data_IF_417232856289
#
_entry.id   IF_417232856289
#
_cell.length_a   1.000
_cell.length_b   1.000
_cell.length_c   1.000
_cell.angle_alpha   90.00
_cell.angle_beta   90.00
_cell.angle_gamma   90.00
#
_symmetry.space_group_name_H-M   'P 1'
#
loop_
_entity.id
_entity.type
_entity.pdbx_description
1 polymer ?
#
# COMPACT_ATOMS: atom_id res chain seq x y z
N UNK A 1 -20.37 80.86 12.77
CA UNK A 1 -19.49 79.42 12.25
C UNK A 1 -19.67 78.65 13.53
N UNK A 2 -20.34 77.63 13.70
CA UNK A 2 -20.28 76.45 14.45
C UNK A 2 -19.44 75.09 13.61
N UNK A 3 -18.49 74.84 14.26
CA UNK A 3 -18.12 73.48 13.68
C UNK A 3 -18.64 72.66 14.56
N UNK A 4 -19.15 71.57 13.69
CA UNK A 4 -19.68 70.12 14.15
C UNK A 4 -18.74 69.12 14.48
N UNK A 5 -18.32 68.34 15.06
CA UNK A 5 -16.88 67.13 15.44
C UNK A 5 -17.82 65.44 15.01
N UNK A 6 -16.39 65.69 13.75
CA UNK A 6 -16.70 64.48 13.22
C UNK A 6 -16.71 62.93 13.91
N UNK A 7 -17.27 62.12 14.18
CA UNK A 7 -16.92 61.02 14.98
C UNK A 7 -17.06 59.81 14.09
N UNK A 8 -15.24 59.72 13.80
CA UNK A 8 -15.15 58.13 13.61
C UNK A 8 -15.39 57.01 14.24
N UNK A 9 -16.36 56.22 13.40
CA UNK A 9 -16.47 55.23 13.86
C UNK A 9 -15.91 53.80 13.32
N UNK A 10 -14.92 53.80 14.25
CA UNK A 10 -13.98 52.33 14.12
C UNK A 10 -14.62 50.53 13.87
N UNK A 11 -14.73 50.29 13.04
CA UNK A 11 -16.04 49.25 12.84
C UNK A 11 -14.28 47.77 13.11
N UNK A 12 -14.39 47.46 14.15
CA UNK A 12 -13.76 45.98 14.30
C UNK A 12 -14.19 45.23 13.60
N UNK A 13 -13.43 44.47 12.37
CA UNK A 13 -14.22 43.59 12.13
C UNK A 13 -13.42 41.95 13.20
N UNK A 14 -13.64 41.61 13.90
CA UNK A 14 -13.50 40.51 14.26
C UNK A 14 -13.97 39.12 13.60
N UNK A 15 -12.21 39.00 12.82
CA UNK A 15 -12.01 37.82 11.87
C UNK A 15 -12.47 36.63 13.28
N UNK A 16 -13.43 35.65 12.59
CA UNK A 16 -13.47 34.79 13.35
C UNK A 16 -12.36 33.34 12.73
N UNK A 17 -11.63 33.08 12.56
CA UNK A 17 -10.96 32.11 12.98
C UNK A 17 -11.67 30.89 12.37
N UNK A 18 -12.26 30.49 11.88
CA UNK A 18 -13.33 28.86 11.69
C UNK A 18 -11.63 28.30 12.21
N UNK A 19 -12.16 27.85 13.21
CA UNK A 19 -11.26 26.51 13.79
C UNK A 19 -12.17 25.17 13.40
N UNK A 20 -11.65 24.67 12.08
CA UNK A 20 -11.58 23.41 11.62
C UNK A 20 -11.89 22.85 12.79
N UNK A 21 -13.29 21.67 12.42
CA UNK A 21 -13.55 20.60 13.68
C UNK A 21 -12.31 20.05 13.82
N UNK A 22 -11.69 19.49 14.98
CA UNK A 22 -10.71 18.66 15.34
C UNK A 22 -11.47 17.77 14.97
N UNK A 23 -10.77 16.79 14.14
CA UNK A 23 -11.11 15.42 13.57
C UNK A 23 -11.42 14.26 14.51
N UNK A 24 -12.23 13.73 15.22
CA UNK A 24 -12.15 12.77 16.08
C UNK A 24 -10.94 11.92 15.71
N UNK A 25 -10.21 11.09 16.44
CA UNK A 25 -9.55 9.60 15.95
C UNK A 25 -10.43 8.44 15.40
N UNK A 26 -10.33 7.74 14.46
CA UNK A 26 -10.83 7.01 13.96
C UNK A 26 -10.75 5.76 15.21
N UNK A 27 -11.98 4.98 14.89
CA UNK A 27 -11.83 3.67 15.73
C UNK A 27 -11.35 2.43 14.89
N UNK A 28 -10.03 2.10 15.52
CA UNK A 28 -9.59 0.93 14.28
C UNK A 28 -9.74 -0.45 15.34
N UNK A 29 -9.84 -1.27 14.51
CA UNK A 29 -9.54 -3.26 15.29
C UNK A 29 -8.37 -3.29 14.76
N UNK A 30 -7.39 -4.08 14.77
CA UNK A 30 -6.50 -5.08 14.59
C UNK A 30 -7.09 -6.53 13.90
N UNK A 31 -7.13 -7.15 13.09
CA UNK A 31 -7.36 -8.89 12.39
C UNK A 31 -6.26 -9.54 12.29
N UNK A 32 -5.87 -10.00 13.08
CA UNK A 32 -4.57 -10.99 13.26
C UNK A 32 -3.49 -10.49 13.33
N UNK A 33 -2.43 -11.20 13.68
CA UNK A 33 -0.96 -11.07 14.50
C UNK A 33 0.06 -11.41 13.53
N UNK A 34 0.04 -12.49 12.78
CA UNK A 34 0.93 -13.19 11.83
C UNK A 34 1.50 -12.28 10.85
N UNK A 35 0.97 -11.32 10.44
CA UNK A 35 1.56 -10.75 9.79
C UNK A 35 3.04 -9.19 10.37
N UNK A 36 4.24 -9.50 9.92
CA UNK A 36 4.95 -9.06 10.90
C UNK A 36 4.99 -7.81 10.80
N UNK A 37 4.19 -6.26 9.66
CA UNK A 37 4.32 -5.17 9.69
C UNK A 37 3.27 -4.73 10.93
N UNK A 38 2.39 -5.38 11.88
CA UNK A 38 2.11 -5.81 12.74
C UNK A 38 2.67 -4.63 13.92
N UNK A 39 3.98 -5.28 14.09
CA UNK A 39 4.57 -4.58 15.01
C UNK A 39 5.36 -3.33 14.63
N UNK A 40 5.34 -2.78 13.87
CA UNK A 40 5.31 -1.57 13.07
C UNK A 40 4.52 -0.39 13.57
N UNK A 41 3.48 -1.35 13.19
CA UNK A 41 2.27 -0.65 13.80
C UNK A 41 1.84 -0.19 15.21
N UNK A 42 1.77 -1.08 15.93
CA UNK A 42 1.81 -0.94 17.52
C UNK A 42 2.71 -0.31 18.21
N UNK A 43 3.91 -0.11 17.22
CA UNK A 43 5.03 0.20 17.83
C UNK A 43 4.90 2.06 17.76
N UNK A 44 4.18 2.59 16.66
CA UNK A 44 3.63 3.54 16.10
C UNK A 44 2.37 4.15 16.56
N UNK A 45 1.55 3.18 17.41
CA UNK A 45 -0.09 3.64 17.71
C UNK A 45 0.19 4.75 18.69
N UNK A 46 1.03 4.26 19.83
CA UNK A 46 0.71 5.52 21.01
C UNK A 46 1.27 6.99 20.82
N UNK A 47 2.06 6.92 19.76
CA UNK A 47 1.88 8.77 19.63
C UNK A 47 1.34 8.82 18.34
N UNK A 48 0.15 8.18 17.70
CA UNK A 48 -0.37 8.42 16.58
C UNK A 48 -2.29 8.97 17.02
N UNK A 49 -2.61 10.30 16.65
CA UNK A 49 -3.66 10.95 16.82
C UNK A 49 -4.46 10.45 16.47
N UNK A 50 -4.25 10.44 15.05
CA UNK A 50 -5.38 9.68 14.04
C UNK A 50 -6.36 8.55 14.20
N UNK A 51 -5.70 8.00 15.14
CA UNK A 51 -6.57 6.56 15.64
C UNK A 51 -6.78 5.53 17.11
N UNK A 52 -7.24 5.27 17.28
CA UNK A 52 -8.01 4.54 18.58
C UNK A 52 -8.07 3.27 18.43
N UNK A 53 -6.93 2.30 18.85
CA UNK A 53 -6.82 1.31 19.67
C UNK A 53 -8.25 0.45 19.75
N UNK A 54 -9.28 -0.26 19.21
CA UNK A 54 -10.44 -0.78 20.08
C UNK A 54 -10.84 -2.08 20.45
N UNK A 55 -9.82 -2.93 19.16
CA UNK A 55 -9.93 -4.19 20.06
C UNK A 55 -8.82 -4.79 19.04
N UNK A 56 -8.31 -6.51 19.10
CA UNK A 56 -7.08 -6.91 18.89
C UNK A 56 -7.91 -8.56 18.23
N UNK A 57 -8.45 -8.96 17.18
CA UNK A 57 -8.58 -10.03 16.82
C UNK A 57 -7.62 -11.31 15.98
N UNK A 58 -7.52 -12.00 17.20
CA UNK A 58 -6.44 -13.31 17.19
C UNK A 58 -6.52 -14.44 17.71
N UNK A 59 -7.32 -15.12 17.11
CA UNK A 59 -7.27 -16.88 17.39
C UNK A 59 -6.26 -17.83 18.23
N UNK A 60 -4.94 -17.53 18.08
CA UNK A 60 -4.05 -18.08 18.60
C UNK A 60 -3.67 -17.35 20.39
N UNK A 61 -4.36 -17.98 21.04
CA UNK A 61 -3.78 -17.03 22.47
C UNK A 61 -2.86 -17.51 22.66
N UNK A 62 -1.80 -18.27 22.61
CA UNK A 62 -0.62 -17.72 23.07
C UNK A 62 -0.23 -16.77 22.36
N UNK A 63 0.27 -16.49 20.79
CA UNK A 63 0.43 -15.39 20.05
C UNK A 63 -0.30 -13.68 20.57
N UNK A 64 -1.80 -13.98 20.99
CA UNK A 64 -2.49 -12.97 21.82
C UNK A 64 -1.72 -12.61 23.04
N UNK A 65 -1.63 -13.43 23.88
CA UNK A 65 -0.82 -13.43 25.05
C UNK A 65 0.96 -12.79 24.90
N UNK A 66 1.88 -13.10 24.11
CA UNK A 66 3.36 -12.82 23.75
C UNK A 66 2.97 -11.34 23.11
N UNK A 67 2.05 -10.92 22.32
CA UNK A 67 1.85 -9.48 21.73
C UNK A 67 1.16 -8.21 22.88
N UNK A 68 0.42 -8.69 23.82
CA UNK A 68 -0.07 -8.20 24.89
C UNK A 68 1.13 -7.32 26.07
N UNK A 69 1.85 -8.58 26.08
CA UNK A 69 3.26 -8.30 27.23
C UNK A 69 3.78 -7.61 26.64
N UNK A 70 4.24 -7.78 25.22
CA UNK A 70 5.38 -6.94 24.31
C UNK A 70 5.11 -5.60 24.19
N UNK A 71 3.80 -5.27 24.45
CA UNK A 71 3.48 -3.96 23.78
C UNK A 71 2.41 -3.64 24.88
N UNK A 72 2.49 -3.93 26.11
CA UNK A 72 1.77 -3.75 27.15
C UNK A 72 0.39 -2.94 26.76
N UNK A 73 -0.37 -4.08 26.22
CA UNK A 73 -2.18 -3.90 25.95
C UNK A 73 -2.82 -4.64 26.50
N UNK A 74 -4.13 -3.92 27.12
CA UNK A 74 -4.84 -4.74 27.96
C UNK A 74 -5.16 -5.68 27.49
N UNK A 75 -5.42 -6.91 28.16
CA UNK A 75 -6.30 -8.64 27.66
C UNK A 75 -7.37 -7.55 27.04
N UNK A 76 -8.58 -7.00 27.42
CA UNK A 76 -9.74 -6.63 27.47
C UNK A 76 -9.54 -6.32 25.99
N UNK A 77 -8.38 -6.08 25.38
CA UNK A 77 -8.46 -5.77 23.79
C UNK A 77 -8.70 -6.78 23.22
N UNK A 78 -8.18 -7.95 23.47
CA UNK A 78 -8.64 -8.96 22.51
C UNK A 78 -9.47 -9.82 22.61
N UNK A 79 -9.68 -9.97 21.34
CA UNK A 79 -11.13 -11.03 20.91
C UNK A 79 -10.17 -12.04 19.66
N UNK A 80 -10.92 -13.70 20.36
CA UNK A 80 -11.05 -14.44 19.35
C UNK A 80 -11.97 -14.79 18.57
N UNK A 81 -12.90 -14.14 18.35
CA UNK A 81 -13.76 -14.21 16.77
C UNK A 81 -14.17 -12.55 16.34
N UNK A 82 -14.21 -13.05 15.06
CA UNK A 82 -14.04 -11.83 14.11
C UNK A 82 -14.91 -10.76 13.86
N UNK A 83 -16.65 -12.11 13.76
CA UNK A 83 -18.10 -11.54 14.00
C UNK A 83 -18.30 -11.03 15.48
N UNK A 84 -17.94 -11.87 16.44
CA UNK A 84 -18.09 -11.11 17.76
C UNK A 84 -17.47 -9.68 17.79
N UNK A 85 -16.24 -9.72 17.63
CA UNK A 85 -15.84 -8.41 17.49
C UNK A 85 -16.56 -7.41 17.16
N UNK A 86 -16.69 -7.38 15.32
CA UNK A 86 -17.32 -6.54 14.70
C UNK A 86 -18.70 -6.26 15.17
N UNK A 87 -19.76 -7.13 16.03
CA UNK A 87 -20.87 -6.61 16.46
C UNK A 87 -20.82 -6.18 17.44
N UNK A 88 -19.83 -6.02 18.50
CA UNK A 88 -19.85 -5.80 19.88
C UNK A 88 -18.71 -4.30 19.73
N UNK A 89 -17.81 -4.27 19.14
CA UNK A 89 -17.12 -2.84 19.28
C UNK A 89 -17.33 -1.70 17.99
N UNK A 90 -18.31 -2.63 16.58
CA UNK A 90 -18.11 -1.18 15.68
C UNK A 90 -17.35 -0.56 15.46
N UNK A 91 -15.88 -1.00 14.59
CA UNK A 91 -14.62 0.22 14.62
C UNK A 91 -15.38 0.99 13.49
N UNK A 92 -14.58 1.83 13.30
CA UNK A 92 -14.82 2.62 11.64
C UNK A 92 -13.91 1.99 10.87
N UNK A 93 -12.53 0.99 11.17
CA UNK A 93 -12.38 0.43 10.36
C UNK A 93 -11.25 -0.91 10.48
N UNK A 94 -10.73 -1.93 10.15
CA UNK A 94 -9.92 -2.98 10.46
C UNK A 94 -9.05 -2.49 10.55
N UNK A 95 -7.76 -2.78 10.10
CA UNK A 95 -6.32 -3.55 9.58
C UNK A 95 -6.12 -4.68 9.86
N UNK A 96 -6.10 -4.78 8.41
CA UNK A 96 -5.96 -6.62 8.70
C UNK A 96 -4.34 -7.12 8.36
N UNK A 97 -4.04 -7.81 8.99
CA UNK A 97 -2.69 -8.49 9.63
C UNK A 97 -2.54 -9.73 9.65
N UNK A 98 -3.19 -10.54 8.76
CA UNK A 98 -3.63 -12.30 8.92
C UNK A 98 -2.55 -12.59 7.79
N UNK A 99 -2.54 -13.86 7.08
CA UNK A 99 -2.19 -14.54 6.13
C UNK A 99 -3.10 -13.69 4.48
N UNK A 100 -2.06 -13.60 3.90
CA UNK A 100 -2.70 -13.16 2.46
C UNK A 100 -4.29 -13.39 1.81
N UNK A 101 -3.83 -14.88 1.95
CA UNK A 101 -5.15 -15.86 1.60
C UNK A 101 -6.42 -15.01 2.58
N UNK A 102 -6.43 -14.90 3.55
CA UNK A 102 -7.10 -14.61 4.64
C UNK A 102 -8.24 -12.95 4.34
N UNK A 103 -7.36 -12.26 3.61
CA UNK A 103 -7.88 -11.26 3.51
C UNK A 103 -9.26 -11.09 2.98
N UNK A 104 -9.22 -11.69 1.91
CA UNK A 104 -10.98 -11.77 1.67
C UNK A 104 -11.66 -12.13 2.30
N UNK A 105 -11.93 -12.98 3.46
CA UNK A 105 -12.59 -13.09 4.53
C UNK A 105 -12.77 -12.22 5.60
N UNK A 106 -11.51 -11.52 5.77
CA UNK A 106 -11.94 -10.64 7.10
C UNK A 106 -12.92 -9.38 6.37
N UNK A 107 -12.36 -9.14 4.92
CA UNK A 107 -12.89 -7.66 4.55
C UNK A 107 -14.26 -8.01 3.87
N UNK A 108 -14.54 -9.41 3.33
CA UNK A 108 -16.01 -9.83 3.28
C UNK A 108 -17.07 -9.93 4.69
N UNK A 109 -16.57 -10.28 5.63
CA UNK A 109 -16.86 -10.07 7.11
C UNK A 109 -16.69 -8.45 7.57
N UNK A 110 -15.94 -7.71 7.70
CA UNK A 110 -15.78 -6.21 7.55
C UNK A 110 -17.32 -5.52 7.12
N UNK A 111 -16.75 -5.86 5.71
CA UNK A 111 -18.06 -5.02 4.70
C UNK A 111 -19.49 -5.12 5.23
N UNK A 112 -20.16 -6.51 4.91
CA UNK A 112 -21.46 -6.96 6.04
C UNK A 112 -22.06 -5.76 7.05
N UNK A 113 -21.13 -5.84 8.17
CA UNK A 113 -21.07 -4.86 8.64
C UNK A 113 -21.04 -3.72 8.44
N UNK A 114 -20.56 -2.86 7.45
CA UNK A 114 -20.38 -1.92 6.83
C UNK A 114 -19.59 -0.79 7.42
N UNK A 115 -18.08 -1.78 8.03
CA UNK A 115 -16.74 -1.46 8.21
C UNK A 115 -15.75 -1.43 7.10
N UNK A 116 -14.97 -0.13 6.84
CA UNK A 116 -13.39 -0.28 5.74
C UNK A 116 -12.53 -1.05 6.60
N UNK A 117 -11.87 -1.39 5.52
CA UNK A 117 -10.62 -2.02 5.66
C UNK A 117 -9.45 -1.54 5.26
N UNK A 118 -8.87 -1.78 5.86
CA UNK A 118 -6.95 -1.22 5.37
C UNK A 118 -6.41 -2.55 5.68
N UNK A 119 -5.75 -3.03 4.45
CA UNK A 119 -5.09 -4.23 4.14
C UNK A 119 -3.65 -4.46 4.06
N UNK A 120 -3.00 -5.42 4.63
CA UNK A 120 -1.71 -5.59 3.89
C UNK A 120 -1.25 -5.76 2.46
N UNK A 121 -0.40 -6.24 1.78
CA UNK A 121 -0.29 -6.23 0.25
C UNK A 121 0.36 -7.28 0.43
N UNK A 122 0.29 -8.21 -0.93
CA UNK A 122 -1.11 -7.55 -1.71
C UNK A 122 -2.57 -7.93 -1.16
N UNK A 123 -3.05 -7.31 -2.42
CA UNK A 123 -4.60 -7.53 -1.83
C UNK A 123 -5.40 -8.85 -2.14
N UNK A 124 -4.84 -9.92 -2.32
CA UNK A 124 -5.41 -11.47 -2.09
C UNK A 124 -4.36 -12.34 -2.99
N UNK A 125 -4.42 -13.52 -2.85
CA UNK A 125 -3.48 -14.47 -3.21
C UNK A 125 -4.11 -14.47 -4.94
N UNK A 126 -5.01 -14.70 -5.57
CA UNK A 126 -5.51 -15.06 -6.27
C UNK A 126 -6.69 -13.31 -6.99
N UNK A 127 -6.85 -13.75 -8.69
CA UNK A 127 -7.78 -12.61 -8.99
C UNK A 127 -9.26 -13.09 -8.36
N UNK A 128 -9.76 -14.74 -8.83
CA UNK A 128 -11.17 -14.21 -8.04
C UNK A 128 -11.06 -13.68 -6.67
N UNK A 129 -10.24 -14.04 -5.74
CA UNK A 129 -10.76 -13.16 -4.39
C UNK A 129 -10.07 -11.88 -4.53
N UNK A 130 -9.30 -10.95 -5.05
CA UNK A 130 -9.85 -9.52 -5.60
C UNK A 130 -10.96 -9.20 -6.05
N UNK A 131 -11.53 -10.19 -6.75
CA UNK A 131 -12.46 -9.83 -7.51
C UNK A 131 -14.29 -9.71 -6.52
N UNK A 132 -13.62 -11.22 -5.71
CA UNK A 132 -14.77 -11.14 -4.52
C UNK A 132 -15.06 -9.75 -3.66
N UNK A 133 -13.72 -9.47 -3.14
CA UNK A 133 -13.40 -8.42 -2.30
C UNK A 133 -13.91 -7.08 -3.06
N UNK A 134 -13.85 -6.65 -4.19
CA UNK A 134 -14.13 -5.70 -4.99
C UNK A 134 -15.99 -5.65 -4.93
N UNK A 135 -16.51 -6.67 -5.37
CA UNK A 135 -18.02 -6.90 -5.23
C UNK A 135 -18.37 -6.36 -3.75
N UNK A 136 -18.08 -7.62 -2.91
CA UNK A 136 -18.20 -6.64 -1.15
C UNK A 136 -18.19 -5.27 -0.79
N UNK A 137 -17.21 -4.89 -1.47
CA UNK A 137 -16.90 -3.52 -0.96
C UNK A 137 -17.88 -2.65 -1.95
N UNK A 138 -18.38 -2.55 -3.11
CA UNK A 138 -19.05 -2.16 -3.90
C UNK A 138 -20.41 -2.29 -2.97
N UNK A 139 -21.24 -3.49 -2.69
CA UNK A 139 -21.91 -3.98 -2.32
C UNK A 139 -22.65 -3.06 -1.00
N UNK A 140 -21.75 -2.71 0.27
CA UNK A 140 -21.97 -2.58 1.16
C UNK A 140 -21.11 -1.14 1.36
N UNK A 141 -20.98 -0.47 0.31
CA UNK A 141 -20.29 1.05 0.25
C UNK A 141 -19.42 1.27 0.71
N UNK A 142 -18.13 0.26 1.56
CA UNK A 142 -16.90 0.51 2.51
C UNK A 142 -15.68 0.66 1.44
N UNK A 143 -14.72 1.35 2.26
CA UNK A 143 -13.87 1.97 1.41
C UNK A 143 -12.76 0.34 1.75
N UNK A 144 -11.67 0.07 0.27
CA UNK A 144 -10.98 -1.30 0.98
C UNK A 144 -9.33 -0.35 0.48
N UNK A 145 -8.37 -0.18 1.52
CA UNK A 145 -7.51 0.15 0.77
C UNK A 145 -6.29 -0.94 1.12
N UNK A 146 -5.54 -0.55 0.40
CA UNK A 146 -4.12 -1.70 0.60
C UNK A 146 -2.79 -0.66 0.88
N UNK A 147 -1.87 -0.96 1.55
CA UNK A 147 -1.32 -0.54 2.53
C UNK A 147 0.42 -1.14 2.14
N UNK A 148 1.04 -0.23 1.16
CA UNK A 148 2.62 -0.47 0.96
C UNK A 148 3.11 0.54 1.12
N UNK A 149 4.43 0.33 2.28
CA UNK A 149 5.53 1.00 2.55
C UNK A 149 5.88 2.00 1.47
N UNK A 150 6.21 1.84 -0.03
CA UNK A 150 6.11 2.79 -0.42
C UNK A 150 5.53 3.58 -1.22
N UNK A 151 4.19 3.36 -0.74
CA UNK A 151 3.36 4.50 -0.66
C UNK A 151 3.79 6.01 -0.17
N UNK A 152 4.33 5.85 0.83
CA UNK A 152 4.39 6.54 1.91
C UNK A 152 6.37 7.24 1.90
N UNK A 153 6.47 7.34 0.55
CA UNK A 153 7.84 7.64 0.18
C UNK A 153 7.11 8.73 -0.64
N UNK A 154 7.75 9.73 0.13
CA UNK A 154 7.78 11.38 -0.55
C UNK A 154 8.29 11.11 -2.18
N UNK A 155 9.54 10.42 -2.30
CA UNK A 155 10.49 10.27 -3.21
C UNK A 155 9.70 9.59 -4.32
N UNK A 156 8.53 8.45 -4.19
CA UNK A 156 7.35 8.50 -5.00
C UNK A 156 6.29 9.10 -5.06
N UNK A 157 5.87 9.85 -4.42
CA UNK A 157 5.12 10.88 -4.78
C UNK A 157 5.66 11.93 -6.04
N UNK A 158 6.98 12.40 -5.42
CA UNK A 158 7.30 13.54 -6.36
C UNK A 158 7.81 12.95 -8.02
N UNK A 159 7.81 11.43 -7.95
CA UNK A 159 8.32 11.30 -9.23
C UNK A 159 7.04 10.81 -10.30
N UNK A 160 5.97 10.36 -9.48
CA UNK A 160 4.93 10.60 -10.44
C UNK A 160 4.35 11.79 -10.58
N UNK A 161 4.52 12.67 -9.62
CA UNK A 161 4.16 14.17 -9.74
C UNK A 161 4.90 14.74 -11.08
N UNK A 162 5.87 14.31 -11.25
CA UNK A 162 6.72 15.12 -12.36
C UNK A 162 6.60 14.09 -13.50
N UNK A 163 5.79 13.01 -14.01
CA UNK A 163 5.68 12.15 -14.85
C UNK A 163 4.11 12.52 -15.26
N UNK A 164 3.50 12.89 -14.46
CA UNK A 164 2.08 13.17 -14.26
C UNK A 164 1.65 14.84 -14.90
N UNK A 165 2.72 15.44 -14.67
CA UNK A 165 2.99 16.98 -14.82
C UNK A 165 3.26 17.35 -16.41
N UNK A 166 3.98 15.98 -16.98
CA UNK A 166 4.54 16.14 -18.09
C UNK A 166 5.73 16.69 -18.26
N UNK A 167 6.41 17.03 -17.13
CA UNK A 167 7.73 17.84 -17.45
C UNK A 167 8.67 16.73 -17.56
N UNK A 168 8.34 15.16 -17.78
CA UNK A 168 9.76 13.85 -18.29
C UNK A 168 9.29 13.93 -19.38
N UNK A 169 7.99 14.44 -20.22
CA UNK A 169 7.37 13.61 -21.46
C UNK A 169 6.19 12.78 -21.62
N UNK A 170 6.14 11.98 -22.17
CA UNK A 170 5.72 10.28 -22.14
C UNK A 170 6.54 9.70 -21.66
N UNK A 171 6.13 9.14 -20.59
CA UNK A 171 6.80 7.66 -19.89
C UNK A 171 6.93 6.99 -20.90
N UNK A 172 8.56 6.37 -20.78
CA UNK A 172 8.56 5.42 -22.16
C UNK A 172 9.15 3.78 -21.46
N UNK A 173 9.80 4.24 -20.23
CA UNK A 173 10.63 3.12 -19.72
C UNK A 173 10.78 3.24 -18.10
N UNK A 174 10.46 2.07 -17.45
CA UNK A 174 10.19 2.29 -16.03
C UNK A 174 10.96 0.79 -15.36
N UNK A 175 11.98 0.77 -14.70
CA UNK A 175 12.71 -0.07 -13.98
C UNK A 175 12.36 -0.08 -12.36
N UNK A 176 11.50 -1.20 -11.86
CA UNK A 176 11.45 -0.91 -10.11
C UNK A 176 12.01 -2.09 -9.49
N UNK A 177 13.11 -2.01 -8.43
CA UNK A 177 13.97 -2.71 -8.12
C UNK A 177 13.15 -3.00 -6.69
N UNK A 178 12.20 -3.86 -6.10
CA UNK A 178 12.39 -4.62 -4.74
C UNK A 178 11.99 -5.45 -4.20
N UNK A 179 13.38 -5.42 -3.15
CA UNK A 179 14.03 -7.07 -2.60
C UNK A 179 14.47 -6.59 -1.23
N UNK A 180 15.55 -7.91 -0.96
CA UNK A 180 16.45 -8.02 0.28
C UNK A 180 17.13 -9.22 0.19
N UNK A 181 17.89 -9.97 0.95
CA UNK A 181 18.52 -11.31 1.30
C UNK A 181 17.89 -12.21 1.16
N UNK A 182 16.15 -12.19 1.63
CA UNK A 182 14.70 -13.08 1.91
C UNK A 182 14.75 -12.67 3.86
N UNK A 183 13.67 -13.42 3.67
CA UNK A 183 12.94 -13.32 4.45
C UNK A 183 13.31 -14.04 5.85
N UNK A 184 13.86 -15.35 5.74
CA UNK A 184 14.94 -16.23 6.74
C UNK A 184 16.20 -15.17 7.12
N UNK A 185 16.58 -14.87 6.31
CA UNK A 185 18.20 -14.05 6.45
C UNK A 185 17.79 -12.55 7.31
N UNK A 186 17.06 -12.34 7.13
CA UNK A 186 16.70 -11.03 7.46
C UNK A 186 15.63 -11.05 9.34
N UNK A 187 15.69 -12.24 9.01
CA UNK A 187 15.44 -12.98 10.60
C UNK A 187 13.72 -12.55 11.09
N UNK A 188 12.51 -12.37 9.69
CA UNK A 188 10.83 -13.37 10.03
C UNK A 188 10.80 -13.57 11.05
N UNK A 189 9.83 -13.37 11.66
CA UNK A 189 9.53 -14.10 12.56
C UNK A 189 8.75 -15.56 12.72
N UNK A 190 8.43 -16.52 13.34
CA UNK A 190 8.08 -17.48 13.71
C UNK A 190 6.63 -17.92 13.32
N UNK A 191 6.04 -16.86 13.67
CA UNK A 191 4.61 -16.17 13.10
C UNK A 191 4.46 -15.98 11.64
N UNK A 192 5.12 -15.31 10.95
CA UNK A 192 5.23 -15.20 9.69
C UNK A 192 5.84 -15.48 8.35
N UNK A 193 7.27 -16.25 8.50
CA UNK A 193 7.77 -17.08 7.71
C UNK A 193 7.82 -18.22 7.23
N UNK A 194 6.63 -19.42 7.57
CA UNK A 194 5.81 -20.47 7.28
C UNK A 194 4.65 -20.00 6.15
N UNK A 195 4.01 -19.15 6.86
CA UNK A 195 2.59 -18.65 5.76
C UNK A 195 3.35 -17.81 4.39
N UNK A 196 3.89 -17.07 4.73
CA UNK A 196 4.84 -16.19 3.76
C UNK A 196 6.01 -16.83 2.43
N UNK A 197 6.45 -18.05 3.05
CA UNK A 197 6.82 -19.12 1.87
C UNK A 197 5.93 -19.83 1.97
N UNK A 198 4.83 -20.10 1.94
CA UNK A 198 3.82 -21.07 1.41
C UNK A 198 3.00 -20.43 0.31
N UNK A 199 2.79 -20.47 -1.03
CA UNK A 199 2.49 -20.24 -2.24
C UNK A 199 0.94 -20.17 -2.38
N UNK A 200 0.65 -20.99 -0.72
CA UNK A 200 -0.78 -20.95 -0.86
C UNK A 200 -1.63 -19.68 -0.02
N UNK A 201 -0.69 -19.26 0.82
CA UNK A 201 -0.94 -18.48 1.96
C UNK A 201 -0.64 -16.73 1.24
N UNK A 202 0.51 -17.23 0.49
CA UNK A 202 1.16 -15.86 -0.05
C UNK A 202 0.56 -15.76 -1.66
N UNK A 203 0.59 -16.29 -2.70
CA UNK A 203 0.37 -16.40 -3.70
C UNK A 203 1.69 -16.78 -4.56
N UNK A 204 2.46 -17.08 -4.53
CA UNK A 204 3.93 -17.18 -5.18
C UNK A 204 5.23 -16.61 -3.71
N UNK A 205 6.12 -16.77 -3.88
CA UNK A 205 7.32 -16.04 -3.27
C UNK A 205 7.54 -14.70 -3.55
N UNK A 206 8.89 -14.44 -3.83
CA UNK A 206 9.21 -12.60 -4.05
C UNK A 206 8.20 -12.40 -5.16
N UNK A 207 7.99 -12.92 -6.35
CA UNK A 207 7.04 -12.14 -7.10
C UNK A 207 5.73 -11.63 -6.90
N UNK A 208 5.39 -12.69 -5.61
CA UNK A 208 3.82 -11.81 -5.30
C UNK A 208 4.36 -10.75 -4.01
N UNK A 209 5.23 -11.07 -3.21
CA UNK A 209 5.84 -10.25 -2.11
C UNK A 209 6.00 -8.98 -2.45
N UNK A 210 7.21 -8.72 -3.02
CA UNK A 210 7.79 -7.35 -4.28
C UNK A 210 7.10 -7.06 -5.08
N UNK A 211 6.62 -8.16 -5.93
CA UNK A 211 6.41 -7.81 -7.55
C UNK A 211 5.36 -7.09 -7.40
N UNK A 212 4.19 -7.04 -6.23
CA UNK A 212 2.98 -5.98 -6.55
C UNK A 212 3.86 -4.41 -6.32
N UNK A 213 4.71 -4.27 -5.34
CA UNK A 213 4.96 -2.85 -5.17
C UNK A 213 5.51 -2.13 -6.60
N UNK A 214 6.08 -3.03 -7.86
CA UNK A 214 6.41 -2.57 -9.23
C UNK A 214 4.92 -2.56 -10.06
N UNK A 215 4.28 -3.47 -9.66
CA UNK A 215 2.74 -3.11 -10.49
C UNK A 215 1.96 -2.08 -10.10
N UNK A 216 2.13 -1.87 -9.01
CA UNK A 216 1.14 -0.62 -8.27
C UNK A 216 1.45 0.61 -9.01
N UNK A 217 3.09 1.16 -8.31
CA UNK A 217 3.45 2.50 -9.26
C UNK A 217 3.12 2.51 -10.81
N UNK A 218 3.59 1.26 -11.18
CA UNK A 218 3.30 1.33 -12.80
C UNK A 218 1.38 1.41 -13.22
N UNK A 219 0.66 0.92 -11.89
CA UNK A 219 -0.73 1.09 -12.54
C UNK A 219 -0.98 3.09 -12.21
N UNK A 220 -0.73 3.23 -11.58
CA UNK A 220 -0.73 4.70 -10.96
C UNK A 220 -0.41 5.52 -12.52
N UNK A 221 0.91 5.07 -12.38
CA UNK A 221 1.66 6.01 -13.72
C UNK A 221 0.85 5.59 -15.31
N UNK A 222 0.75 4.61 -15.33
CA UNK A 222 -0.49 4.75 -16.34
C UNK A 222 -1.58 5.17 -16.46
N UNK A 223 -2.23 5.95 -15.16
CA UNK A 223 -3.36 6.33 -14.70
C UNK A 223 -4.25 5.36 -14.87
N UNK A 224 -4.58 3.97 -14.18
CA UNK A 224 -5.14 3.28 -14.02
C UNK A 224 -5.23 2.16 -15.68
N UNK A 225 -4.36 1.97 -16.51
CA UNK A 225 -4.59 1.19 -17.39
C UNK A 225 -3.68 0.22 -17.15
N UNK A 226 -4.25 -1.00 -17.34
CA UNK A 226 -2.97 -2.32 -17.58
C UNK A 226 -2.88 -2.85 -18.42
N UNK A 227 -1.35 -2.83 -18.05
CA UNK A 227 -0.45 -3.62 -19.56
C UNK A 227 -1.34 -4.36 -20.89
N UNK A 228 -0.64 -4.41 -21.53
CA UNK A 228 -1.17 -5.21 -22.82
C UNK A 228 -1.05 -6.37 -22.57
N UNK A 229 0.48 -6.79 -22.11
CA UNK A 229 1.06 -8.12 -22.08
C UNK A 229 2.31 -7.93 -20.58
N UNK A 230 1.92 -9.25 -19.93
CA UNK A 230 2.74 -9.56 -18.75
C UNK A 230 3.86 -11.12 -19.66
N UNK A 231 5.16 -10.84 -19.44
CA UNK A 231 6.11 -11.98 -19.13
C UNK A 231 6.77 -11.92 -18.30
N UNK A 232 6.49 -12.82 -17.50
CA UNK A 232 8.16 -13.48 -16.65
C UNK A 232 8.48 -14.38 -16.64
N UNK A 233 9.75 -14.69 -15.69
CA UNK A 233 10.69 -15.05 -15.16
C UNK A 233 10.84 -15.91 -13.44
N UNK A 234 10.30 -16.39 -13.25
CA UNK A 234 11.02 -16.86 -11.34
C UNK A 234 12.21 -18.13 -11.15
N UNK A 235 12.72 -17.89 -10.65
CA UNK A 235 13.69 -18.96 -10.11
C UNK A 235 13.67 -19.16 -8.65
N UNK A 236 14.49 -20.70 -8.22
CA UNK A 236 14.61 -20.79 -6.55
C UNK A 236 15.80 -20.72 -6.73
N UNK A 237 16.98 -19.75 -6.49
CA UNK A 237 18.55 -19.78 -6.30
C UNK A 237 18.65 -20.53 -4.57
N UNK A 238 17.86 -20.61 -3.53
CA UNK A 238 17.99 -20.83 -2.25
C UNK A 238 17.02 -22.27 -1.95
N UNK A 239 16.81 -23.35 -3.18
CA UNK A 239 15.94 -24.50 -2.46
C UNK A 239 16.16 -24.93 -1.52
N UNK A 240 17.11 -25.09 -0.62
CA UNK A 240 16.89 -25.50 0.74
C UNK A 240 16.29 -24.81 1.75
N UNK A 241 16.33 -23.32 1.11
CA UNK A 241 15.22 -22.52 2.12
C UNK A 241 14.25 -21.98 1.87
N UNK A 242 13.58 -21.89 0.56
CA UNK A 242 12.47 -22.01 0.28
C UNK A 242 11.92 -22.89 -1.20
N UNK A 243 11.69 -24.18 -0.25
CA UNK A 243 11.88 -25.27 -1.48
C UNK A 243 10.18 -25.52 -2.61
N UNK A 244 8.94 -24.47 -2.03
CA UNK A 244 8.00 -23.97 -2.58
C UNK A 244 7.49 -22.90 -3.18
N UNK A 245 8.64 -21.71 -3.42
CA UNK A 245 7.92 -20.49 -4.02
C UNK A 245 9.55 -20.40 -4.54
N UNK A 246 9.26 -19.46 -5.43
CA UNK A 246 10.24 -18.06 -6.23
C UNK A 246 11.05 -17.51 -5.44
N UNK A 247 12.62 -17.28 -4.78
CA UNK A 247 13.20 -16.68 -4.17
C UNK A 247 13.75 -15.34 -5.23
N UNK A 248 13.38 -15.45 -6.62
CA UNK A 248 14.23 -14.15 -7.36
C UNK A 248 12.59 -14.03 -8.80
N UNK A 249 12.75 -13.10 -9.35
CA UNK A 249 11.94 -12.79 -10.46
C UNK A 249 12.23 -11.82 -11.25
N UNK A 250 11.79 -11.45 -12.70
CA UNK A 250 11.37 -10.82 -13.41
C UNK A 250 10.82 -10.86 -14.08
N UNK A 251 9.66 -9.52 -13.92
CA UNK A 251 8.37 -9.28 -14.68
C UNK A 251 8.41 -7.84 -15.68
N UNK A 252 7.80 -8.39 -17.32
CA UNK A 252 8.32 -7.31 -17.93
C UNK A 252 6.80 -6.97 -18.44
N UNK A 253 6.75 -5.95 -18.64
CA UNK A 253 5.14 -5.37 -18.14
C UNK A 253 4.99 -4.61 -19.80
N UNK A 254 4.19 -4.90 -21.09
CA UNK A 254 4.39 -4.00 -22.29
C UNK A 254 2.67 -3.20 -22.22
N UNK A 255 3.09 -2.08 -21.93
CA UNK A 255 2.45 -0.78 -22.92
C UNK A 255 2.01 -0.58 -23.92
N UNK A 256 0.95 0.52 -24.53
CA UNK A 256 0.91 0.62 -25.76
C UNK A 256 2.38 1.83 -26.16
N UNK A 257 2.58 2.52 -25.56
CA UNK A 257 3.95 3.68 -25.92
C UNK A 257 4.53 3.56 -24.57
N UNK A 258 4.89 2.09 -23.86
CA UNK A 258 5.94 2.60 -22.50
C UNK A 258 6.14 0.52 -21.82
N UNK A 259 7.24 0.16 -21.29
CA UNK A 259 7.48 -0.92 -20.99
C UNK A 259 7.43 -0.29 -19.47
N UNK A 260 7.70 -1.86 -18.70
CA UNK A 260 8.14 -1.94 -17.34
C UNK A 260 8.88 -3.10 -17.26
N UNK A 261 10.03 -2.88 -16.45
CA UNK A 261 10.68 -3.77 -16.04
C UNK A 261 10.50 -3.88 -14.27
N UNK A 262 10.28 -4.97 -13.51
CA UNK A 262 10.00 -5.36 -12.18
C UNK A 262 10.63 -6.39 -11.46
N UNK A 263 11.57 -6.37 -10.79
CA UNK A 263 12.83 -7.14 -10.21
C UNK A 263 12.29 -7.91 -8.87
N UNK A 264 11.29 -8.39 -8.35
CA UNK A 264 11.38 -8.52 -7.01
C UNK A 264 12.44 -9.74 -6.68
N UNK A 265 12.81 -9.54 -5.75
CA UNK A 265 13.84 -10.62 -5.17
C UNK A 265 13.93 -10.52 -3.67
N UNK A 266 14.15 -12.04 -3.23
CA UNK A 266 14.69 -12.47 -1.87
C UNK A 266 16.16 -12.94 -1.61
N UNK A 267 17.07 -12.44 -2.95
CA UNK A 267 18.44 -12.92 -3.23
C UNK A 267 19.61 -11.86 -3.54
N UNK A 268 19.20 -10.94 -2.90
CA UNK A 268 19.87 -9.73 -3.08
C UNK A 268 20.94 -9.52 -1.91
N UNK A 269 21.96 -9.13 -1.80
CA UNK A 269 23.11 -9.06 -0.84
C UNK A 269 22.57 -7.37 0.66
N UNK A 270 21.29 -6.80 -0.11
CA UNK A 270 20.82 -5.67 1.08
C UNK A 270 19.48 -5.61 0.08
N UNK A 271 18.91 -4.42 1.03
CA UNK A 271 17.40 -4.57 0.86
C UNK A 271 17.72 -3.10 -0.09
N UNK A 272 16.70 -3.43 -1.71
CA UNK A 272 16.59 -2.28 -2.47
C UNK A 272 14.69 -2.08 -2.07
N UNK A 273 14.23 -0.72 -2.54
CA UNK A 273 13.40 -0.28 -2.66
C UNK A 273 13.52 1.00 -3.57
N UNK A 274 13.18 0.88 -4.73
CA UNK A 274 13.44 1.99 -5.43
C UNK A 274 13.11 1.85 -7.08
N UNK A 275 12.74 3.12 -7.72
CA UNK A 275 12.41 2.89 -9.41
C UNK A 275 13.28 4.00 -9.91
N UNK A 276 13.12 3.31 -11.40
CA UNK A 276 13.95 4.34 -12.22
C UNK A 276 12.85 4.45 -13.31
N UNK A 277 12.71 5.79 -13.54
CA UNK A 277 11.40 6.50 -14.20
C UNK A 277 12.13 7.04 -15.46
N UNK A 278 12.21 6.68 -16.96
CA UNK A 278 12.68 7.56 -17.70
C UNK A 278 11.56 7.74 -18.78
N UNK A 279 11.27 9.06 -19.23
CA UNK A 279 10.34 9.92 -19.87
C UNK A 279 11.01 10.32 -21.28
N UNK A 280 10.51 11.02 -22.13
CA UNK A 280 11.18 11.17 -23.38
C UNK A 280 11.85 12.54 -23.04
N UNK A 281 11.79 13.54 -22.04
CA UNK A 281 12.70 14.58 -22.02
C UNK A 281 13.60 14.40 -20.95
N UNK A 282 13.27 13.17 -20.26
CA UNK A 282 14.15 13.36 -18.37
C UNK A 282 14.16 12.12 -17.83
N UNK A 283 14.63 12.30 -16.68
CA UNK A 283 14.33 10.84 -16.19
C UNK A 283 14.07 11.07 -14.56
N UNK A 284 13.61 10.52 -13.34
CA UNK A 284 13.50 10.31 -12.14
C UNK A 284 14.48 8.60 -11.81
N UNK A 285 14.89 8.76 -10.95
CA UNK A 285 15.58 7.80 -10.03
C UNK A 285 15.31 8.19 -8.33
N UNK A 286 14.32 7.24 -8.32
CA UNK A 286 14.03 7.19 -6.46
C UNK A 286 15.47 6.26 -5.91
N UNK A 287 16.03 7.15 -4.77
CA UNK A 287 17.18 5.89 -4.27
C UNK A 287 17.16 5.75 -3.18
N UNK A 288 15.85 7.00 -2.14
CA UNK A 288 15.51 6.26 -0.49
C UNK A 288 14.14 6.87 -0.69
N UNK A 289 13.21 6.85 0.36
CA UNK A 289 12.06 7.41 0.67
C UNK A 289 11.81 8.42 0.62
N UNK A 290 12.80 9.44 0.44
CA UNK A 290 12.56 10.66 0.45
C UNK A 290 14.05 11.50 -0.67
N UNK A 291 14.76 10.38 -1.53
CA UNK A 291 15.75 11.17 -2.26
C UNK A 291 15.77 10.52 -3.61
N UNK A 292 15.78 11.89 -4.53
CA UNK A 292 15.60 11.56 -5.78
C UNK A 292 17.11 11.87 -7.14
N UNK A 293 17.39 11.30 -7.68
CA UNK A 293 18.13 11.83 -8.92
C UNK A 293 17.86 12.02 -9.85
N UNK A 294 17.61 13.50 -10.74
CA UNK A 294 16.90 13.76 -11.83
C UNK A 294 17.91 14.89 -12.83
N UNK A 295 17.45 14.25 -14.47
CA UNK A 295 17.85 15.03 -15.30
C UNK A 295 17.44 14.95 -16.34
N UNK A 296 17.05 16.29 -16.91
CA UNK A 296 16.07 16.82 -17.79
C UNK A 296 16.76 17.24 -19.25
N UNK A 297 16.42 16.96 -20.38
CA UNK A 297 16.88 17.63 -21.60
C UNK A 297 17.36 19.02 -21.94
N UNK A 298 18.52 19.24 -21.99
CA UNK A 298 19.48 20.89 -21.87
C UNK A 298 20.22 21.25 -20.89
N UNK A 299 19.74 19.67 -19.51
CA UNK A 299 20.92 19.39 -18.49
C UNK A 299 22.73 18.98 -18.92
N UNK A 300 23.33 19.26 -18.62
CA UNK A 300 24.60 18.87 -18.82
C UNK A 300 25.01 17.78 -17.64
N UNK A 301 24.17 17.67 -15.96
CA UNK A 301 24.75 16.62 -15.17
C UNK A 301 23.46 15.84 -14.81
N UNK A 302 23.63 14.93 -13.69
CA UNK A 302 22.60 14.85 -13.16
C UNK A 302 22.69 15.83 -12.19
N UNK A 303 21.51 15.76 -10.89
CA UNK A 303 20.84 16.59 -10.18
C UNK A 303 20.41 15.69 -8.91
N UNK A 304 21.08 15.72 -7.33
CA UNK A 304 20.09 15.03 -6.42
C UNK A 304 19.57 16.23 -5.84
N UNK A 305 18.47 15.68 -5.11
CA UNK A 305 17.51 16.33 -4.67
C UNK A 305 16.66 15.25 -3.74
N UNK A 306 16.53 16.25 -2.45
CA UNK A 306 15.38 15.23 -1.30
C UNK A 306 14.13 16.18 -1.88
N UNK A 307 12.74 14.66 -1.92
CA UNK A 307 11.44 15.58 -2.04
C UNK A 307 10.81 16.06 -0.85
N UNK A 308 9.68 17.15 -1.29
CA UNK A 308 8.92 17.59 -0.39
C UNK A 308 8.29 16.58 0.39
N UNK A 309 8.38 16.55 1.67
CA UNK A 309 7.73 15.94 2.70
C UNK A 309 5.98 15.51 1.79
N UNK A 310 5.41 14.59 2.51
CA UNK A 310 4.04 14.34 1.92
C UNK A 310 3.11 15.43 2.95
N UNK A 311 1.68 15.32 2.27
CA UNK A 311 0.72 16.09 2.74
C UNK A 311 0.57 15.36 4.63
N UNK A 312 0.17 16.03 5.88
CA UNK A 312 0.35 15.98 7.13
C UNK A 312 -1.26 14.36 6.67
N UNK A 313 -1.97 14.62 6.24
CA UNK A 313 -2.72 13.31 6.41
C UNK A 313 -2.55 12.44 4.96
N UNK A 314 -1.26 12.80 4.27
CA UNK A 314 -0.93 11.37 3.66
C UNK A 314 0.24 10.82 3.93
N UNK A 315 0.87 11.69 5.26
CA UNK A 315 2.18 11.20 5.66
C UNK A 315 2.53 9.61 6.10
N UNK A 316 1.23 9.10 6.48
CA UNK A 316 1.28 7.46 6.94
C UNK A 316 -0.02 7.36 6.93
N UNK A 317 -0.19 5.51 6.75
CA UNK A 317 -1.07 4.88 6.78
C UNK A 317 -2.49 4.83 7.34
N UNK A 318 -2.32 5.66 8.50
CA UNK A 318 -3.54 5.67 9.40
C UNK A 318 -3.66 7.44 9.52
N UNK A 319 -2.69 8.35 8.77
CA UNK A 319 -3.31 9.35 8.88
C UNK A 319 -4.25 9.53 7.40
N UNK A 320 -4.07 8.77 6.42
CA UNK A 320 -4.29 8.73 5.36
C UNK A 320 -5.90 7.94 5.70
N UNK A 321 -5.70 6.68 6.43
CA UNK A 321 -6.95 6.25 6.51
C UNK A 321 -8.04 7.10 6.99
N UNK A 322 -7.67 7.84 8.18
CA UNK A 322 -8.55 9.02 8.95
C UNK A 322 -8.79 9.72 7.60
N UNK A 323 -7.94 10.27 7.19
CA UNK A 323 -8.63 11.31 6.14
C UNK A 323 -9.80 10.82 4.93
N UNK A 324 -9.51 9.82 4.44
CA UNK A 324 -10.39 8.95 3.45
C UNK A 324 -11.67 8.48 4.47
N UNK A 325 -12.04 8.18 5.92
CA UNK A 325 -12.77 7.70 6.34
C UNK A 325 -13.91 9.55 6.90
N UNK A 326 -13.22 9.93 7.01
CA UNK A 326 -13.44 11.98 7.31
C UNK A 326 -14.17 12.43 5.95
N UNK A 327 -13.74 11.69 4.76
CA UNK A 327 -13.95 12.72 3.51
C UNK A 327 -13.16 13.27 2.80
N UNK A 328 -11.96 13.87 3.51
CA UNK A 328 -11.11 14.75 2.99
C UNK A 328 -10.45 14.00 1.84
N UNK A 329 -9.94 13.00 1.03
CA UNK A 329 -9.46 12.51 0.57
C UNK A 329 -10.36 11.27 -0.19
N UNK A 330 -10.30 11.41 -1.19
CA UNK A 330 -11.16 10.06 -2.28
C UNK A 330 -9.75 9.37 -2.68
N UNK A 331 -10.11 8.15 -2.71
CA UNK A 331 -9.15 7.31 -2.74
C UNK A 331 -9.10 6.34 -4.17
N UNK A 332 -9.13 7.57 -5.38
CA UNK A 332 -9.19 7.04 -6.58
C UNK A 332 -7.99 7.28 -7.53
N UNK A 333 -7.60 5.63 -8.11
CA UNK A 333 -6.40 5.85 -8.84
C UNK A 333 -5.17 6.26 -8.15
N UNK A 334 -5.16 6.16 -7.04
CA UNK A 334 -3.76 6.24 -6.36
C UNK A 334 -3.04 4.69 -5.82
N UNK A 335 -1.93 4.69 -5.35
CA UNK A 335 -1.41 3.58 -5.09
C UNK A 335 -2.21 2.93 -3.47
N UNK A 336 -2.79 3.34 -3.09
CA UNK A 336 -4.15 2.49 -1.89
C UNK A 336 -5.01 1.75 -2.26
N UNK A 337 -5.60 2.82 -3.49
CA UNK A 337 -6.72 2.55 -4.26
C UNK A 337 -7.48 1.01 -4.53
N UNK A 338 -8.44 0.10 -4.00
CA UNK A 338 -9.11 -0.65 -4.80
C UNK A 338 -8.94 -0.76 -6.39
N UNK A 339 -9.31 -0.11 -7.11
CA UNK A 339 -9.49 -0.32 -8.43
C UNK A 339 -7.92 -0.56 -9.14
N UNK A 340 -7.13 0.55 -8.42
CA UNK A 340 -5.65 0.31 -8.73
C UNK A 340 -5.15 -1.17 -8.52
N UNK A 341 -5.45 -1.69 -7.09
CA UNK A 341 -5.33 -3.21 -6.76
C UNK A 341 -5.20 -4.27 -7.48
N UNK A 342 -6.91 -4.11 -8.02
CA UNK A 342 -7.76 -5.30 -8.89
C UNK A 342 -6.52 -5.10 -9.59
N UNK A 343 -5.71 -4.06 -10.64
CA UNK A 343 -4.94 -4.35 -11.77
C UNK A 343 -3.81 -4.98 -11.25
N UNK A 344 -3.16 -4.51 -10.02
CA UNK A 344 -2.13 -4.81 -9.56
C UNK A 344 -2.22 -6.64 -9.10
N UNK A 345 -3.35 -7.28 -9.03
CA UNK A 345 -3.61 -8.17 -8.78
C UNK A 345 -3.65 -9.07 -10.19
N UNK A 346 -4.34 -8.97 -11.17
CA UNK A 346 -4.56 -8.78 -12.61
C UNK A 346 -2.63 -9.03 -13.18
N UNK A 347 -1.79 -8.47 -12.61
CA UNK A 347 -1.02 -8.27 -12.89
C UNK A 347 0.06 -9.39 -12.50
N UNK A 348 0.35 -9.13 -11.48
CA UNK A 348 0.81 -10.83 -11.05
C UNK A 348 0.30 -12.27 -11.06
N UNK A 349 -1.32 -12.56 -11.65
CA UNK A 349 -1.76 -13.62 -11.89
C UNK A 349 -1.47 -13.81 -13.22
N UNK A 350 -0.90 -12.81 -13.97
CA UNK A 350 -0.52 -13.15 -15.58
C UNK A 350 0.83 -13.50 -15.38
N UNK A 351 1.55 -12.50 -14.36
CA UNK A 351 2.94 -13.16 -14.19
C UNK A 351 3.45 -14.27 -13.46
N UNK A 352 2.41 -14.82 -12.79
CA UNK A 352 2.46 -16.19 -12.07
C UNK A 352 2.47 -16.94 -13.18
N UNK A 353 1.56 -17.24 -14.01
CA UNK A 353 0.59 -17.73 -15.29
C UNK A 353 1.64 -17.73 -16.29
N UNK A 354 2.54 -16.83 -17.09
CA UNK A 354 3.68 -16.55 -17.37
C UNK A 354 5.14 -17.19 -16.94
N UNK A 355 5.29 -17.28 -15.90
CA UNK A 355 6.71 -17.76 -14.88
C UNK A 355 5.85 -19.58 -15.33
N UNK A 356 4.61 -20.18 -15.22
CA UNK A 356 5.00 -21.09 -14.51
C UNK A 356 4.60 -21.83 -16.18
N UNK A 357 4.23 -21.16 -17.56
CA UNK A 357 4.17 -21.80 -18.54
C UNK A 357 5.17 -21.19 -20.01
N UNK A 358 6.12 -19.94 -19.27
CA UNK A 358 6.95 -20.06 -20.11
C UNK A 358 6.13 -19.36 -21.77
N UNK A 359 5.13 -18.57 -21.33
CA UNK A 359 4.55 -17.46 -22.62
C UNK A 359 4.52 -16.14 -22.00
N UNK A 360 4.04 -15.20 -22.94
CA UNK A 360 3.56 -14.00 -22.72
C UNK A 360 2.19 -14.11 -22.69
N UNK A 361 1.30 -13.80 -21.18
CA UNK A 361 0.42 -13.51 -21.26
C UNK A 361 -0.11 -12.24 -21.37
N UNK A 362 -1.42 -11.98 -22.45
CA UNK A 362 -2.31 -10.30 -22.82
C UNK A 362 -3.41 -10.38 -22.04
N UNK A 363 -3.71 -9.17 -21.17
CA UNK A 363 -4.47 -9.17 -20.46
C UNK A 363 -5.87 -8.62 -20.99
N UNK A 364 -6.88 -9.22 -20.42
CA UNK A 364 -8.28 -8.78 -20.65
C UNK A 364 -8.74 -8.15 -20.19
N UNK A 365 -9.55 -7.66 -20.74
CA UNK A 365 -10.17 -6.60 -19.70
C UNK A 365 -11.17 -6.80 -18.77
N UNK A 366 -10.99 -6.25 -17.43
CA UNK A 366 -11.55 -6.83 -16.51
C UNK A 366 -12.93 -6.58 -16.37
N UNK A 367 -13.92 -7.92 -15.36
CA UNK A 367 -14.90 -7.59 -15.65
C UNK A 367 -15.88 -6.70 -15.24
N UNK A 368 -17.10 -6.21 -15.14
CA UNK A 368 -17.67 -5.27 -14.43
C UNK A 368 -17.92 -5.56 -13.04
#
# INVERSE_FOLDING_TARGET
MKLAPLLLLATLATSALNAQPENKPIRVAIVGLVHGHVKGFLAALPKNANAQLVAIVEPNTALAQQYASQYHLSQSLFDADLEHMLTSQHPDAVLVYTTIKDHRRVIEAAAKHNISSMVEKPLSTTMDDALAIRRAAREHHVQVLVNYETTWYSSNAEAISEAQSGKLGDVRKVVVHDGHEGPKEIGVGPEWLPWLTDPIQNGAGALFDFGCYGADLMTVLMHGQPPISVTAVTQTDKPATYPHVDDDATVILRYANAQAVLMPSWDWPFARKDMELYGATGYVITVASDNLRTRYHGEKSESQKTAPPLPENESNSLAYLAAVLHGEIKPQGDLTSLDTNIIVMQILDAARTSAKTGRTIELKPLPE
#
